data_IF_860190143937
#
_entry.id   IF_860190143937
#
_cell.length_a   1.000
_cell.length_b   1.000
_cell.length_c   1.000
_cell.angle_alpha   90.00
_cell.angle_beta   90.00
_cell.angle_gamma   90.00
#
_symmetry.space_group_name_H-M   'P 1'
#
loop_
_entity.id
_entity.type
_entity.pdbx_description
1 polymer ?
#
# COMPACT_ATOMS: atom_id res chain seq x y z
N UNK A 1 11.29 11.67 -1.91
CA UNK A 1 10.61 10.54 -2.06
C UNK A 1 9.25 10.43 -3.23
N UNK A 2 9.11 9.64 -3.84
CA UNK A 2 7.55 10.00 -4.69
C UNK A 2 6.72 8.62 -4.32
N UNK A 3 5.65 9.85 -4.38
CA UNK A 3 4.33 8.97 -3.70
C UNK A 3 3.54 8.81 -5.51
N UNK A 4 3.45 7.65 -5.20
CA UNK A 4 2.21 6.98 -6.39
C UNK A 4 0.47 6.62 -5.78
N UNK A 5 -0.37 7.67 -5.75
CA UNK A 5 -1.67 6.86 -4.99
C UNK A 5 -2.57 7.49 -5.80
N UNK A 6 -3.41 6.81 -6.46
CA UNK A 6 -4.68 7.17 -7.40
C UNK A 6 -5.72 8.20 -6.35
N UNK A 7 -6.50 8.97 -7.21
CA UNK A 7 -7.59 9.72 -6.36
C UNK A 7 -8.60 8.74 -6.31
N UNK A 8 -8.73 8.16 -5.43
CA UNK A 8 -9.71 7.01 -4.60
C UNK A 8 -10.27 7.57 -3.36
N UNK A 9 -11.67 7.77 -3.28
CA UNK A 9 -11.93 8.04 -1.89
C UNK A 9 -12.20 6.80 -1.29
N UNK A 10 -11.66 5.67 -1.11
CA UNK A 10 -12.17 4.37 -0.81
C UNK A 10 -10.47 3.95 0.10
N UNK A 11 -9.47 4.41 -0.41
CA UNK A 11 -8.22 4.06 -0.24
C UNK A 11 -7.86 6.01 0.33
N UNK A 12 -8.44 6.92 0.68
CA UNK A 12 -7.99 7.86 1.00
C UNK A 12 -7.30 7.83 2.49
N UNK A 13 -7.85 6.72 3.36
CA UNK A 13 -7.11 6.55 4.68
C UNK A 13 -5.38 6.52 4.79
N UNK A 14 -5.35 5.65 3.41
CA UNK A 14 -4.07 6.01 2.95
C UNK A 14 -3.05 6.74 2.76
N UNK A 15 -3.85 8.01 2.33
CA UNK A 15 -2.70 9.35 2.45
C UNK A 15 -2.30 9.42 3.96
N UNK A 16 -2.60 8.82 4.95
CA UNK A 16 -2.25 9.63 6.30
C UNK A 16 -0.43 9.35 6.42
N UNK A 17 -0.12 7.74 5.56
CA UNK A 17 1.32 7.94 5.55
C UNK A 17 2.19 8.81 4.65
N UNK A 18 1.90 9.52 3.87
CA UNK A 18 2.89 10.85 3.14
C UNK A 18 1.74 11.99 3.31
N UNK A 19 0.93 12.61 4.45
CA UNK A 19 0.45 13.39 4.95
C UNK A 19 1.34 13.92 5.98
N UNK A 20 1.69 15.28 5.74
CA UNK A 20 2.98 16.45 6.31
C UNK A 20 4.09 15.82 6.07
N UNK A 21 4.79 14.69 5.49
CA UNK A 21 6.02 14.29 5.11
C UNK A 21 6.62 15.78 3.65
N UNK A 22 7.85 16.26 4.56
CA UNK A 22 7.92 17.04 3.76
C UNK A 22 9.10 16.57 2.49
N UNK A 23 9.06 15.56 3.22
CA UNK A 23 10.48 14.37 2.03
C UNK A 23 9.61 13.76 1.21
N UNK A 24 8.45 14.36 0.75
CA UNK A 24 7.54 13.78 -0.86
C UNK A 24 7.82 14.95 -1.82
N UNK A 25 8.22 14.58 -2.72
CA UNK A 25 8.99 15.29 -3.99
C UNK A 25 7.59 15.33 -4.93
N UNK A 26 6.75 14.23 -5.04
CA UNK A 26 6.20 14.39 -6.34
C UNK A 26 4.86 13.27 -5.75
N UNK A 27 3.85 13.65 -5.95
CA UNK A 27 2.52 13.11 -6.00
C UNK A 27 2.04 12.57 -7.45
N UNK A 28 2.08 11.24 -7.72
CA UNK A 28 1.81 10.47 -9.37
C UNK A 28 0.15 10.39 -8.90
N UNK A 29 -0.59 10.71 -9.42
CA UNK A 29 -2.28 10.08 -9.49
C UNK A 29 -2.63 9.45 -11.53
N UNK A 30 -3.69 8.85 -11.44
CA UNK A 30 -4.10 8.78 -12.36
C UNK A 30 -3.87 9.77 -13.79
N UNK A 31 -3.93 10.73 -13.27
CA UNK A 31 -4.15 11.88 -14.20
C UNK A 31 -2.33 12.21 -15.15
N UNK A 32 -1.41 11.82 -14.38
CA UNK A 32 -0.27 11.07 -15.29
C UNK A 32 0.05 10.44 -15.96
N UNK A 33 0.94 10.78 -16.91
CA UNK A 33 1.45 9.90 -18.31
C UNK A 33 1.94 8.65 -17.99
N UNK A 34 2.58 7.58 -18.60
CA UNK A 34 3.18 6.54 -18.33
C UNK A 34 4.94 7.36 -18.60
N UNK A 35 5.08 8.26 -19.36
CA UNK A 35 6.56 8.53 -19.29
C UNK A 35 6.74 9.73 -18.08
N UNK A 36 5.72 9.99 -17.21
CA UNK A 36 5.71 10.80 -16.13
C UNK A 36 6.04 10.10 -14.86
N UNK A 37 5.12 8.77 -14.61
CA UNK A 37 5.17 8.11 -13.72
C UNK A 37 6.60 7.26 -13.66
N UNK A 38 7.21 6.85 -14.94
CA UNK A 38 8.78 6.40 -15.03
C UNK A 38 9.53 7.93 -14.63
N UNK A 39 9.19 8.79 -14.82
CA UNK A 39 10.55 9.77 -14.38
C UNK A 39 10.25 10.23 -13.69
N UNK A 40 9.10 10.43 -12.29
CA UNK A 40 9.13 10.15 -10.96
C UNK A 40 9.57 9.28 -10.54
N UNK A 41 9.79 7.60 -10.69
CA UNK A 41 10.32 6.75 -10.50
C UNK A 41 11.76 6.99 -10.28
N UNK A 42 12.14 7.31 -11.41
CA UNK A 42 13.51 7.34 -11.75
C UNK A 42 14.37 8.26 -10.67
N UNK A 43 13.84 9.64 -10.42
CA UNK A 43 13.93 10.46 -9.60
C UNK A 43 14.67 10.56 -7.96
N UNK A 44 13.72 9.58 -7.68
CA UNK A 44 13.47 9.55 -6.04
C UNK A 44 14.32 7.73 -5.67
N UNK A 45 14.74 7.85 -4.38
CA UNK A 45 15.50 6.25 -3.79
C UNK A 45 14.55 5.43 -3.60
N UNK A 46 13.22 6.49 -2.75
CA UNK A 46 12.35 5.73 -2.12
C UNK A 46 11.29 6.09 -3.08
N UNK A 47 10.45 4.78 -3.27
CA UNK A 47 9.03 5.18 -3.91
C UNK A 47 8.08 4.59 -3.05
N UNK A 48 6.94 5.06 -2.93
CA UNK A 48 5.56 4.85 -2.15
C UNK A 48 4.64 4.47 -3.15
N UNK A 49 3.88 3.37 -2.79
CA UNK A 49 2.84 3.04 -3.98
C UNK A 49 1.81 2.59 -3.19
N UNK A 50 0.56 3.28 -3.07
CA UNK A 50 -0.64 3.33 -2.40
C UNK A 50 -2.09 3.16 -3.10
N UNK A 51 -2.99 1.84 -2.90
CA UNK A 51 -3.93 1.82 -3.18
C UNK A 51 -4.65 0.56 -3.42
N UNK A 52 -5.66 0.43 -4.34
CA UNK A 52 -6.08 -0.99 -4.51
C UNK A 52 -5.25 -1.69 -5.44
N UNK A 53 -5.39 -3.23 -5.45
CA UNK A 53 -4.72 -3.86 -6.82
C UNK A 53 -4.91 -4.83 -6.39
N UNK A 54 -3.68 -5.93 -7.32
CA UNK A 54 -3.87 -7.41 -7.11
C UNK A 54 -2.38 -7.69 -7.20
N UNK A 55 -2.18 -9.04 -7.19
CA UNK A 55 -0.75 -9.70 -7.92
C UNK A 55 0.12 -9.08 -9.23
N UNK A 56 -0.87 -8.76 -10.06
CA UNK A 56 -0.38 -7.79 -11.28
C UNK A 56 0.06 -6.29 -11.54
N UNK A 57 -0.54 -5.88 -9.90
CA UNK A 57 0.02 -4.23 -9.78
C UNK A 57 -0.91 -3.80 -9.21
N UNK A 58 -0.38 -2.30 -8.62
CA UNK A 58 -1.21 -0.91 -8.47
C UNK A 58 -2.98 -0.74 -9.59
N UNK A 59 -3.61 -0.77 -8.87
CA UNK A 59 -4.72 -0.23 -10.03
C UNK A 59 -4.83 1.43 -9.88
N UNK A 60 -5.70 2.26 -11.46
CA UNK A 60 -5.63 3.54 -11.33
C UNK A 60 -6.72 3.37 -10.52
N UNK A 61 -7.67 4.65 -10.53
CA UNK A 61 -8.81 4.83 -9.92
C UNK A 61 -10.14 4.22 -10.57
N UNK A 62 -11.11 3.97 -9.91
CA UNK A 62 -12.21 3.05 -10.40
C UNK A 62 -13.02 4.08 -11.83
N UNK A 63 -13.62 3.45 -12.18
CA UNK A 63 -14.36 3.90 -13.84
C UNK A 63 -15.66 4.45 -12.95
N UNK A 64 -16.71 4.64 -12.73
CA UNK A 64 -17.92 5.53 -12.55
C UNK A 64 -18.57 4.27 -12.26
N UNK A 65 -18.41 2.86 -12.53
CA UNK A 65 -19.26 1.78 -12.45
C UNK A 65 -18.86 1.03 -11.39
N UNK A 66 -17.60 1.75 -10.79
CA UNK A 66 -16.71 0.79 -10.09
C UNK A 66 -15.43 -0.44 -10.23
N UNK A 67 -15.08 -0.17 -10.89
CA UNK A 67 -14.59 -1.16 -11.57
C UNK A 67 -12.87 -0.56 -11.99
N UNK A 68 -12.09 -1.58 -11.66
CA UNK A 68 -10.63 -1.36 -12.12
C UNK A 68 -10.01 -1.52 -13.22
N UNK A 69 -9.67 -1.27 -14.61
CA UNK A 69 -9.65 -1.66 -15.54
C UNK A 69 -8.51 -1.37 -16.06
N UNK A 70 -7.53 -0.05 -14.99
CA UNK A 70 -6.39 0.10 -15.45
C UNK A 70 -5.41 -0.17 -14.44
N UNK A 71 -3.98 0.15 -14.95
CA UNK A 71 -3.17 -0.07 -13.50
C UNK A 71 -2.14 1.14 -13.74
N UNK A 72 -1.94 1.60 -12.35
CA UNK A 72 -0.67 2.80 -12.11
C UNK A 72 0.70 2.22 -12.32
N UNK A 73 0.77 0.75 -11.81
CA UNK A 73 1.86 0.15 -11.75
C UNK A 73 1.82 -1.28 -11.94
N UNK A 74 2.54 -1.26 -12.70
CA UNK A 74 2.43 -2.77 -13.87
C UNK A 74 4.45 -3.47 -14.23
N UNK A 75 4.28 -4.65 -14.32
CA UNK A 75 5.30 -4.80 -14.90
C UNK A 75 6.30 -4.11 -15.76
N UNK A 76 5.65 -3.19 -16.77
CA UNK A 76 6.27 -2.52 -17.45
C UNK A 76 7.26 -1.87 -16.58
N UNK A 77 6.77 -1.30 -15.66
CA UNK A 77 7.69 -0.37 -14.23
C UNK A 77 8.64 -1.08 -13.49
N UNK A 78 8.86 -2.45 -13.35
CA UNK A 78 9.84 -3.06 -12.27
C UNK A 78 10.86 -2.80 -12.73
N UNK A 79 11.44 -2.68 -13.94
CA UNK A 79 13.06 -2.17 -14.25
C UNK A 79 13.46 -0.80 -13.89
N UNK A 80 12.23 -0.06 -13.40
CA UNK A 80 12.64 1.47 -12.66
C UNK A 80 12.69 1.11 -11.18
N UNK A 81 11.92 0.19 -10.61
CA UNK A 81 11.61 -0.41 -9.03
C UNK A 81 12.88 -1.12 -8.51
N UNK A 82 13.50 -1.84 -9.77
CA UNK A 82 14.65 -3.02 -8.96
C UNK A 82 15.58 -2.12 -7.94
N UNK A 83 16.30 -1.04 -8.68
CA UNK A 83 17.51 -0.32 -7.72
C UNK A 83 16.68 0.54 -6.63
N UNK A 84 15.55 0.54 -6.41
CA UNK A 84 14.69 1.45 -5.54
C UNK A 84 14.55 0.81 -4.12
N UNK A 85 13.88 1.69 -3.08
CA UNK A 85 13.44 0.93 -2.06
C UNK A 85 12.13 1.54 -2.23
N UNK A 86 11.08 0.06 -2.10
CA UNK A 86 9.22 0.34 -2.54
C UNK A 86 8.88 0.17 -1.28
N UNK A 87 7.72 1.13 -0.99
CA UNK A 87 6.67 1.19 -0.03
C UNK A 87 5.22 0.75 -1.19
N UNK A 88 4.97 -0.93 -1.32
CA UNK A 88 3.92 -0.95 -1.82
C UNK A 88 2.65 -1.51 -0.97
N UNK A 89 1.87 -0.40 -0.70
CA UNK A 89 0.25 -0.98 0.01
C UNK A 89 -0.63 -0.87 -0.58
N UNK A 90 -0.84 -2.50 -0.95
CA UNK A 90 -2.35 -2.64 -1.61
C UNK A 90 -2.73 -4.44 -1.87
N UNK A 91 -3.81 -4.56 -1.55
CA UNK A 91 -3.83 -6.14 -1.81
C UNK A 91 -2.85 -6.84 -2.43
N UNK A 92 -2.09 -7.78 -2.23
CA UNK A 92 -1.28 -8.76 -2.76
C UNK A 92 0.21 -8.30 -3.76
N UNK A 93 0.33 -6.97 -2.77
CA UNK A 93 1.36 -6.39 -3.40
C UNK A 93 3.14 -7.00 -3.15
N UNK A 94 2.86 -8.00 -2.03
CA UNK A 94 3.64 -8.96 -1.57
C UNK A 94 4.01 -10.06 -3.00
N UNK A 95 3.02 -10.63 -3.09
CA UNK A 95 3.25 -11.36 -4.55
C UNK A 95 3.87 -10.74 -6.07
N UNK A 96 3.23 -9.36 -5.82
CA UNK A 96 3.70 -9.00 -6.97
C UNK A 96 5.68 -8.43 -6.86
N UNK A 97 5.80 -7.99 -5.62
CA UNK A 97 7.22 -7.84 -4.92
C UNK A 97 8.43 -9.21 -5.15
N UNK A 98 8.07 -10.38 -4.71
CA UNK A 98 8.34 -11.44 -4.63
C UNK A 98 8.46 -12.20 -6.47
N UNK A 99 7.58 -12.04 -6.86
CA UNK A 99 7.72 -12.10 -8.18
C UNK A 99 8.68 -11.20 -9.34
N UNK A 100 8.89 -10.48 -9.15
CA UNK A 100 9.72 -9.06 -9.45
C UNK A 100 10.83 -9.03 -8.70
N UNK A 101 11.49 -9.15 -7.58
CA UNK A 101 12.38 -9.26 -6.52
C UNK A 101 12.51 -7.75 -6.64
N UNK A 102 11.69 -6.93 -5.82
CA UNK A 102 11.49 -6.02 -5.53
C UNK A 102 11.85 -5.48 -4.16
N UNK A 103 12.50 -4.59 -3.63
CA UNK A 103 13.06 -4.58 -2.45
C UNK A 103 12.34 -3.27 -1.54
N UNK A 104 12.14 -3.85 -0.12
CA UNK A 104 11.51 -2.65 0.56
C UNK A 104 9.99 -3.39 1.30
N UNK A 105 9.61 -2.63 1.09
CA UNK A 105 7.77 -2.73 2.39
C UNK A 105 6.52 -3.31 1.53
N UNK A 106 6.28 -4.72 1.61
CA UNK A 106 4.69 -4.45 1.12
C UNK A 106 3.75 -5.17 2.28
N UNK A 107 2.47 -4.79 1.48
CA UNK A 107 1.31 -5.61 2.22
C UNK A 107 1.40 -6.53 1.46
N UNK A 108 0.40 -7.94 2.76
CA UNK A 108 -0.06 -8.94 1.43
C UNK A 108 -1.88 -8.61 1.72
N UNK A 109 -2.68 -9.40 1.59
CA UNK A 109 -4.03 -9.22 1.45
C UNK A 109 -3.93 -8.44 2.86
N UNK A 110 -4.91 -6.79 2.93
CA UNK A 110 -5.30 -6.64 4.15
C UNK A 110 -6.96 -6.04 3.56
N UNK A 111 -7.78 -6.21 4.68
CA UNK A 111 -8.91 -6.14 4.83
C UNK A 111 -9.31 -4.82 4.93
N UNK A 112 -9.53 -3.71 4.19
CA UNK A 112 -9.97 -2.38 4.02
C UNK A 112 -11.93 -2.80 3.52
N UNK A 113 -12.56 -3.27 3.26
CA UNK A 113 -13.96 -3.05 2.68
C UNK A 113 -14.55 -4.45 3.52
N UNK A 114 -15.82 -4.23 3.80
CA UNK A 114 -16.50 -5.25 4.15
C UNK A 114 -16.70 -6.47 3.69
N UNK A 115 -16.61 -6.38 2.05
CA UNK A 115 -16.69 -7.17 0.74
C UNK A 115 -15.59 -8.32 1.14
N UNK A 116 -14.39 -8.08 1.61
CA UNK A 116 -13.13 -8.62 1.73
C UNK A 116 -12.89 -9.23 2.86
N UNK A 117 -13.89 -9.02 3.98
CA UNK A 117 -14.05 -9.66 4.95
C UNK A 117 -14.87 -10.61 4.97
N UNK A 118 -15.56 -10.71 4.19
CA UNK A 118 -17.03 -12.01 3.74
C UNK A 118 -16.01 -12.62 2.92
N UNK A 119 -15.63 -12.31 1.81
CA UNK A 119 -14.98 -13.32 1.11
C UNK A 119 -13.64 -14.21 1.64
N UNK A 120 -13.11 -13.71 2.70
CA UNK A 120 -11.93 -14.80 3.62
C UNK A 120 -12.62 -14.83 4.62
N UNK A 121 -13.71 -14.87 4.90
CA UNK A 121 -14.49 -15.51 6.21
C UNK A 121 -13.77 -14.63 7.42
N UNK A 122 -13.48 -13.66 7.78
CA UNK A 122 -12.58 -12.68 8.64
C UNK A 122 -14.25 -11.94 9.36
N UNK A 123 -14.74 -12.20 10.28
CA UNK A 123 -15.39 -11.70 10.87
C UNK A 123 -15.28 -10.23 11.61
N UNK A 124 -15.90 -9.03 10.61
CA UNK A 124 -15.66 -7.50 11.03
C UNK A 124 -17.08 -7.02 10.67
N UNK A 125 -17.01 -5.77 11.43
CA UNK A 125 -18.57 -5.08 11.00
C UNK A 125 -17.55 -3.83 10.06
N UNK A 126 -18.47 -3.06 9.09
CA UNK A 126 -17.50 -1.74 8.28
C UNK A 126 -17.33 -0.50 9.65
N UNK A 127 -17.71 -0.57 10.74
CA UNK A 127 -17.37 0.44 11.89
C UNK A 127 -16.08 -0.04 12.41
N UNK A 128 -16.17 -1.36 12.81
CA UNK A 128 -14.42 -1.66 12.63
C UNK A 128 -13.64 -1.99 11.79
N UNK A 129 -13.80 -2.17 11.11
CA UNK A 129 -13.18 -2.18 9.78
C UNK A 129 -12.33 -0.46 9.34
N UNK A 130 -13.52 0.36 9.38
CA UNK A 130 -13.13 1.97 9.34
C UNK A 130 -11.81 2.40 10.30
N UNK A 131 -12.46 2.13 11.04
CA UNK A 131 -11.87 2.58 13.22
C UNK A 131 -10.39 1.34 13.17
N UNK A 132 -10.30 0.36 12.15
CA UNK A 132 -9.28 -0.34 12.86
C UNK A 132 -7.94 0.01 11.38
N UNK A 133 -8.84 0.29 10.71
CA UNK A 133 -7.60 0.95 9.06
C UNK A 133 -7.20 1.83 9.58
N UNK A 134 -7.88 3.13 10.28
CA UNK A 134 -6.95 4.56 10.24
C UNK A 134 -6.37 4.32 12.08
N UNK A 135 -6.92 3.27 12.47
CA UNK A 135 -5.68 3.24 13.40
C UNK A 135 -4.14 1.94 13.09
N UNK A 136 -4.46 1.77 12.10
CA UNK A 136 -3.38 0.39 11.05
C UNK A 136 -2.41 1.32 10.30
N UNK A 137 -3.62 2.46 9.50
CA UNK A 137 -2.15 3.13 9.22
C UNK A 137 -1.15 4.24 9.42
N UNK A 138 -2.10 4.46 10.71
CA UNK A 138 -1.18 5.44 11.67
C UNK A 138 0.41 5.05 12.47
N UNK A 139 -0.39 3.35 12.75
CA UNK A 139 0.89 2.79 13.69
C UNK A 139 2.01 2.67 12.32
N UNK A 140 1.24 2.21 11.03
CA UNK A 140 2.46 2.02 9.74
C UNK A 140 3.14 3.31 9.46
N UNK A 141 2.86 4.02 9.87
CA UNK A 141 3.30 5.37 9.61
C UNK A 141 4.25 5.65 10.59
N UNK A 142 4.43 5.45 11.87
CA UNK A 142 4.82 6.18 12.77
C UNK A 142 6.43 4.98 13.21
N UNK A 143 5.49 3.80 12.74
CA UNK A 143 6.32 2.49 12.57
C UNK A 143 7.70 2.57 11.65
N UNK A 144 7.73 3.07 10.11
CA UNK A 144 8.00 3.46 8.84
C UNK A 144 9.42 4.24 9.64
N UNK A 145 8.67 5.43 10.07
CA UNK A 145 9.48 6.68 10.86
C UNK A 145 10.46 6.73 11.68
N UNK A 146 10.15 5.39 12.85
CA UNK A 146 10.91 5.23 14.12
C UNK A 146 11.77 4.06 13.60
N UNK A 147 11.32 2.90 13.32
CA UNK A 147 12.22 1.99 13.02
C UNK A 147 12.60 1.19 11.63
N UNK A 148 12.24 2.34 10.87
CA UNK A 148 12.29 1.91 9.42
C UNK A 148 11.75 0.30 8.87
N UNK A 149 12.09 0.36 7.54
CA UNK A 149 11.03 -0.70 6.67
C UNK A 149 11.42 -2.02 7.28
N UNK A 150 12.59 -2.40 7.64
CA UNK A 150 13.26 -3.90 8.06
C UNK A 150 12.18 -4.51 9.31
N UNK A 151 12.21 -3.20 10.15
CA UNK A 151 11.55 -3.41 11.85
C UNK A 151 10.37 -2.85 12.07
N UNK A 152 9.15 -2.81 10.64
CA UNK A 152 8.28 -2.45 10.61
C UNK A 152 7.01 -3.54 10.63
N UNK A 153 6.98 -4.45 9.99
CA UNK A 153 6.63 -6.38 10.05
C UNK A 153 6.37 -6.47 11.53
N UNK A 154 7.95 -7.32 11.83
CA UNK A 154 7.39 -7.54 13.83
C UNK A 154 7.00 -6.09 14.85
N UNK A 155 7.25 -4.66 14.34
CA UNK A 155 6.37 -4.27 15.10
C UNK A 155 5.08 -3.63 14.79
N UNK A 156 4.66 -3.96 13.61
CA UNK A 156 3.05 -3.80 13.40
C UNK A 156 2.49 -5.06 14.32
N UNK A 157 3.11 -6.16 14.36
CA UNK A 157 2.79 -7.38 15.24
C UNK A 157 2.36 -6.79 16.47
N UNK A 158 3.62 -6.05 17.24
CA UNK A 158 3.64 -6.32 18.66
C UNK A 158 2.61 -5.08 18.98
N UNK A 159 1.97 -4.28 18.02
CA UNK A 159 1.13 -2.97 18.47
C UNK A 159 -0.21 -2.86 18.20
N UNK A 160 -1.18 -4.77 17.94
CA UNK A 160 -2.07 -4.84 17.60
C UNK A 160 -2.20 -5.22 19.03
N UNK A 161 -3.32 -3.94 19.50
CA UNK A 161 -4.06 -4.04 20.97
C UNK A 161 -5.47 -4.80 21.19
N UNK A 162 -6.03 -4.77 19.33
CA UNK A 162 -7.34 -5.79 19.69
C UNK A 162 -7.64 -6.61 19.79
N UNK A 163 -6.67 -7.54 18.75
CA UNK A 163 -6.40 -9.22 18.94
C UNK A 163 -7.71 -9.60 18.50
N UNK A 164 -8.81 -8.62 17.58
CA UNK A 164 -9.80 -9.88 16.82
C UNK A 164 -9.14 -9.86 15.12
N UNK A 165 -10.17 -11.04 15.20
CA UNK A 165 -10.03 -11.39 13.80
C UNK A 165 -9.46 -10.48 12.86
N UNK A 166 -9.66 -9.30 12.89
CA UNK A 166 -10.06 -8.55 11.36
C UNK A 166 -7.83 -8.18 11.92
N UNK A 167 -7.77 -7.50 13.32
CA UNK A 167 -6.58 -6.65 13.47
C UNK A 167 -5.22 -7.95 13.08
N UNK A 168 -5.47 -8.94 14.04
CA UNK A 168 -4.49 -10.21 13.81
C UNK A 168 -4.32 -10.24 11.84
N UNK A 169 -5.14 -10.47 11.68
CA UNK A 169 -5.22 -10.49 9.94
C UNK A 169 -4.41 -9.37 9.20
N UNK A 170 -4.79 -8.56 9.35
CA UNK A 170 -4.44 -7.30 8.86
C UNK A 170 -3.04 -6.96 9.09
N UNK A 171 -2.55 -6.44 10.55
CA UNK A 171 -1.26 -6.74 11.28
C UNK A 171 -0.20 -7.65 10.71
N UNK A 172 -0.66 -9.34 10.08
CA UNK A 172 0.16 -10.13 10.21
C UNK A 172 0.40 -10.26 8.61
N UNK A 173 -0.26 -9.38 7.78
CA UNK A 173 -0.16 -9.29 6.42
C UNK A 173 1.19 -8.38 5.89
N UNK A 174 2.42 -8.18 6.42
CA UNK A 174 3.17 -7.02 5.86
C UNK A 174 4.52 -7.58 6.55
N UNK A 175 5.31 -7.73 4.35
CA UNK A 175 6.41 -8.43 4.62
C UNK A 175 7.59 -7.22 4.16
N UNK A 176 8.83 -7.51 4.36
CA UNK A 176 9.95 -6.69 3.72
C UNK A 176 11.18 -7.90 3.22
N UNK A 177 11.15 -7.15 2.24
CA UNK A 177 12.31 -7.96 0.86
C UNK A 177 13.73 -7.59 1.20
N UNK A 178 14.83 -8.05 1.03
CA UNK A 178 15.67 -7.56 0.70
C UNK A 178 16.21 -8.35 -0.68
#
# INVERSE_FOLDING_TARGET
MTVIHATDPTTQVLSLLYQQREDVRMLITERNTSSEVQRAIRSDDVVMMLGHGNEYGLFSKPEKNGEYRRFLITDRHVQFLRDKLCIGIWCYANKFAEKYRLHGLFSGMIISELQEAIDLGVPATKEEIDREMKKFTLRLKDCIETYGLKQTPPRMKELDDVQSALTKFNYSNLYYYE
#
